data_IF_709768575421
#
_entry.id   IF_709768575421
#
_cell.length_a   1.000
_cell.length_b   1.000
_cell.length_c   1.000
_cell.angle_alpha   90.00
_cell.angle_beta   90.00
_cell.angle_gamma   90.00
#
_symmetry.space_group_name_H-M   'P 1'
#
loop_
_entity.id
_entity.type
_entity.pdbx_description
1 polymer ?
#
# COMPACT_ATOMS: atom_id res chain seq x y z
N UNK A 1 -11.53 9.92 20.42
CA UNK A 1 -10.88 9.38 20.64
C UNK A 1 -10.58 8.71 21.22
N UNK A 2 -11.32 8.58 22.50
CA UNK A 2 -10.86 7.50 23.65
C UNK A 2 -11.34 6.00 22.64
N UNK A 3 -12.12 5.99 21.89
CA UNK A 3 -12.43 4.46 21.23
C UNK A 3 -11.49 4.01 20.33
N UNK A 4 -10.61 4.63 19.86
CA UNK A 4 -9.34 4.33 19.16
C UNK A 4 -8.46 3.79 19.78
N UNK A 5 -7.87 4.34 21.30
CA UNK A 5 -6.88 4.05 22.13
C UNK A 5 -7.12 2.88 22.65
N UNK A 6 -8.54 2.70 23.35
CA UNK A 6 -8.89 1.20 23.70
C UNK A 6 -8.80 0.63 22.52
N UNK A 7 -9.37 0.11 21.12
CA UNK A 7 -8.96 -0.46 20.36
C UNK A 7 -7.74 -0.74 20.21
N UNK A 8 -6.92 0.48 20.18
CA UNK A 8 -5.64 -0.13 19.55
C UNK A 8 -4.53 -1.37 20.97
N UNK A 9 -5.11 -0.90 22.57
CA UNK A 9 -4.50 -1.58 23.66
C UNK A 9 -5.28 -2.60 23.64
N UNK A 10 -6.48 -3.06 23.25
CA UNK A 10 -7.14 -4.18 23.33
C UNK A 10 -6.33 -5.45 22.23
N UNK A 11 -5.93 -4.88 21.40
CA UNK A 11 -5.63 -5.48 19.40
C UNK A 11 -3.69 -5.25 19.80
N UNK A 12 -3.37 -4.91 20.72
CA UNK A 12 -1.74 -4.12 20.38
C UNK A 12 -0.66 -5.06 19.61
N UNK A 13 -1.04 -6.61 19.54
CA UNK A 13 0.05 -7.56 19.08
C UNK A 13 -0.32 -7.58 17.19
N UNK A 14 -1.86 -7.02 17.48
CA UNK A 14 -2.17 -7.10 15.88
C UNK A 14 -1.50 -5.79 14.75
N UNK A 15 -1.79 -5.08 16.24
CA UNK A 15 -1.24 -3.50 15.68
C UNK A 15 0.62 -3.70 15.69
N UNK A 16 0.73 -4.28 16.74
CA UNK A 16 2.59 -4.66 16.38
C UNK A 16 3.04 -5.29 15.36
N UNK A 17 2.09 -5.92 14.71
CA UNK A 17 2.56 -6.81 13.32
C UNK A 17 2.16 -6.10 12.49
N UNK A 18 1.56 -5.07 11.98
CA UNK A 18 1.02 -4.53 11.10
C UNK A 18 2.34 -3.53 10.69
N UNK A 19 2.59 -2.60 12.12
CA UNK A 19 3.77 -2.12 12.35
C UNK A 19 4.95 -2.07 11.53
N UNK A 20 5.20 -3.82 12.05
CA UNK A 20 6.09 -4.64 11.71
C UNK A 20 5.99 -4.95 10.17
N UNK A 21 4.93 -4.78 9.60
CA UNK A 21 4.72 -5.17 8.52
C UNK A 21 5.18 -3.86 7.32
N UNK A 22 5.07 -2.64 8.01
CA UNK A 22 4.85 -0.86 7.40
C UNK A 22 6.71 -1.21 7.16
N UNK A 23 7.28 -1.13 8.32
CA UNK A 23 8.47 -1.10 8.52
C UNK A 23 9.30 -2.06 7.56
N UNK A 24 8.91 -3.27 7.46
CA UNK A 24 9.48 -4.19 6.41
C UNK A 24 9.15 -3.54 4.92
N UNK A 25 8.30 -2.94 4.63
CA UNK A 25 7.79 -2.46 3.23
C UNK A 25 9.16 -1.25 2.93
N UNK A 26 9.30 -0.36 4.56
CA UNK A 26 10.24 0.58 4.35
C UNK A 26 11.73 -0.22 3.78
N UNK A 27 12.00 -1.02 4.14
CA UNK A 27 12.98 -1.84 4.24
C UNK A 27 13.62 -2.30 2.97
N UNK A 28 12.30 -3.04 2.53
CA UNK A 28 12.29 -3.84 1.12
C UNK A 28 12.74 -2.33 0.02
N UNK A 29 12.28 -1.60 0.44
CA UNK A 29 12.08 -0.70 -0.98
C UNK A 29 13.47 0.93 -0.36
N UNK A 30 14.24 0.56 0.42
CA UNK A 30 15.35 1.55 0.83
C UNK A 30 16.34 1.99 -0.55
N UNK A 31 16.36 1.02 -1.00
CA UNK A 31 17.13 1.52 -2.57
C UNK A 31 16.25 2.14 -3.42
N UNK A 32 14.74 2.56 -3.32
CA UNK A 32 13.95 2.70 -4.31
C UNK A 32 12.60 1.64 -4.30
N UNK A 33 11.61 2.41 -4.79
CA UNK A 33 10.57 1.20 -5.39
C UNK A 33 10.92 0.38 -7.08
N UNK A 34 10.46 -0.76 -6.93
CA UNK A 34 10.81 -1.70 -8.02
C UNK A 34 9.25 -1.21 -9.02
N UNK A 35 10.25 -1.28 -10.22
CA UNK A 35 9.31 -0.84 -11.61
C UNK A 35 9.29 -1.97 -12.56
N UNK A 36 7.90 -2.19 -12.92
CA UNK A 36 7.56 -2.86 -14.17
C UNK A 36 7.37 -2.43 -15.70
N UNK A 37 6.80 -3.15 -16.80
CA UNK A 37 6.50 -2.11 -17.55
C UNK A 37 5.53 -1.81 -17.27
N UNK A 38 4.57 -2.12 -16.61
CA UNK A 38 3.08 -1.79 -16.29
C UNK A 38 2.99 -0.16 -15.05
N UNK A 39 4.29 -0.12 -14.47
CA UNK A 39 4.92 0.89 -13.75
C UNK A 39 4.73 2.03 -14.57
N UNK A 40 5.73 2.36 -15.93
CA UNK A 40 6.01 3.19 -16.38
C UNK A 40 4.64 3.89 -16.96
N UNK A 41 3.71 3.37 -17.08
CA UNK A 41 2.17 4.04 -17.42
C UNK A 41 1.56 4.23 -16.40
N UNK A 42 1.73 3.82 -15.07
CA UNK A 42 1.10 4.25 -14.34
C UNK A 42 1.49 5.76 -13.63
N UNK A 43 2.61 6.01 -13.70
CA UNK A 43 3.68 7.03 -13.26
C UNK A 43 3.37 8.36 -14.54
N UNK A 44 3.54 7.71 -15.53
CA UNK A 44 2.96 8.86 -16.82
C UNK A 44 1.70 9.63 -16.69
N UNK A 45 0.67 8.39 -16.28
CA UNK A 45 -0.52 9.14 -16.12
C UNK A 45 -0.77 9.90 -14.83
N UNK A 46 0.06 9.27 -14.10
CA UNK A 46 0.00 10.48 -12.93
C UNK A 46 0.24 11.74 -13.14
N UNK A 47 1.64 11.84 -13.89
CA UNK A 47 2.47 13.28 -14.11
C UNK A 47 1.37 13.96 -15.10
N UNK A 48 1.02 13.17 -16.16
CA UNK A 48 0.46 13.93 -16.96
C UNK A 48 -1.09 14.20 -16.35
N UNK A 49 -1.42 13.49 -15.50
CA UNK A 49 -2.55 14.25 -14.56
C UNK A 49 -2.11 15.47 -13.82
N UNK A 50 -1.35 15.62 -13.19
CA UNK A 50 -0.79 16.52 -12.46
C UNK A 50 -0.31 17.91 -13.34
N UNK A 51 -0.08 17.39 -14.04
CA UNK A 51 0.11 18.59 -15.13
C UNK A 51 -0.90 19.17 -16.08
N UNK A 52 -2.04 18.64 -15.88
CA UNK A 52 -3.08 18.81 -16.41
C UNK A 52 -3.77 18.65 -18.04
N UNK A 53 -2.92 17.65 -18.10
CA UNK A 53 -2.90 16.96 -19.73
C UNK A 53 -3.58 16.14 -19.84
N UNK A 54 -4.27 15.36 -18.48
CA UNK A 54 -5.46 14.67 -18.50
C UNK A 54 -4.80 13.13 -18.38
N UNK A 55 -5.58 11.61 -19.00
CA UNK A 55 -5.06 10.48 -18.17
C UNK A 55 -4.50 9.98 -19.27
N UNK A 56 -3.07 10.49 -19.64
CA UNK A 56 -2.17 10.06 -21.26
C UNK A 56 -1.68 9.12 -20.03
N UNK A 57 -1.16 8.01 -21.09
CA UNK A 57 -0.05 6.47 -20.62
C UNK A 57 1.29 7.23 -21.48
N UNK A 58 1.97 6.43 -21.09
CA UNK A 58 3.74 6.84 -21.45
C UNK A 58 4.06 6.84 -23.25
N UNK A 59 2.54 6.25 -23.87
CA UNK A 59 2.81 6.74 -25.36
C UNK A 59 1.81 7.77 -25.84
N UNK A 60 1.41 8.79 -25.31
CA UNK A 60 0.33 9.65 -25.47
C UNK A 60 -0.77 9.37 -25.20
N UNK A 61 -1.47 8.94 -25.06
CA UNK A 61 -2.87 8.18 -25.32
C UNK A 61 -3.74 7.73 -24.29
N UNK A 62 -4.94 8.24 -24.31
CA UNK A 62 -5.58 7.44 -23.27
C UNK A 62 -5.97 6.57 -22.50
N UNK A 63 -5.31 6.63 -21.46
CA UNK A 63 -5.42 4.87 -20.33
C UNK A 63 -6.57 4.33 -20.80
N UNK A 64 -7.04 3.04 -20.97
CA UNK A 64 -8.24 2.65 -21.19
C UNK A 64 -7.92 1.83 -20.53
N UNK A 65 -6.86 0.94 -20.75
CA UNK A 65 -6.02 -0.53 -20.21
C UNK A 65 -6.39 -1.01 -18.19
N UNK A 66 -6.36 0.44 -17.53
CA UNK A 66 -6.18 0.35 -16.45
C UNK A 66 -6.71 0.90 -15.67
N UNK A 67 -7.79 1.05 -14.55
CA UNK A 67 -8.44 2.07 -13.75
C UNK A 67 -6.93 2.59 -13.24
N UNK A 68 -7.55 4.50 -13.41
CA UNK A 68 -6.59 5.42 -12.63
C UNK A 68 -5.95 5.53 -11.53
N UNK A 69 -6.44 4.24 -10.36
CA UNK A 69 -6.62 4.31 -8.98
C UNK A 69 -4.97 5.09 -8.72
N UNK A 70 -4.29 4.34 -8.77
CA UNK A 70 -3.02 4.38 -8.21
C UNK A 70 -2.35 5.68 -8.90
N UNK A 71 -2.41 5.92 -10.18
CA UNK A 71 -2.24 7.05 -10.80
C UNK A 71 -1.91 8.53 -10.38
N UNK A 72 -3.63 8.46 -9.95
CA UNK A 72 -4.54 9.47 -9.34
C UNK A 72 -3.63 9.79 -8.31
N UNK A 73 -3.25 9.03 -7.53
CA UNK A 73 -2.82 9.10 -6.16
C UNK A 73 -1.14 9.85 -6.23
N UNK A 74 -0.28 8.80 -7.08
CA UNK A 74 0.83 9.59 -7.88
C UNK A 74 1.08 10.92 -8.58
N UNK A 75 -0.08 11.14 -8.94
CA UNK A 75 -0.63 12.79 -9.45
C UNK A 75 -0.61 13.41 -8.26
N UNK A 76 -1.61 13.33 -7.26
CA UNK A 76 -1.56 14.19 -6.22
C UNK A 76 -0.05 14.09 -5.33
N UNK A 77 0.22 12.98 -5.32
CA UNK A 77 1.95 13.17 -4.66
C UNK A 77 3.10 14.41 -5.43
N UNK A 78 2.58 14.03 -6.61
CA UNK A 78 3.84 15.00 -7.53
C UNK A 78 3.24 16.48 -7.72
N UNK A 79 2.01 16.83 -7.27
CA UNK A 79 1.17 18.22 -7.03
C UNK A 79 1.45 18.23 -5.42
N UNK A 80 1.63 17.82 -4.59
CA UNK A 80 2.20 18.12 -3.18
C UNK A 80 4.05 18.21 -3.00
N UNK A 81 4.29 18.05 -4.63
CA UNK A 81 6.32 17.96 -4.57
C UNK A 81 6.73 16.59 -3.94
N UNK A 82 5.78 15.61 -3.78
CA UNK A 82 6.71 14.89 -3.39
C UNK A 82 7.39 13.81 -4.93
N UNK A 83 8.57 13.20 -4.73
CA UNK A 83 8.80 12.20 -5.43
C UNK A 83 7.84 10.74 -5.45
N UNK A 84 7.92 10.53 -6.86
CA UNK A 84 6.96 9.37 -7.06
C UNK A 84 7.86 8.04 -6.26
N UNK A 85 8.62 7.65 -6.32
CA UNK A 85 9.09 6.58 -5.11
C UNK A 85 8.44 6.89 -4.09
N UNK A 86 8.54 8.57 -3.12
CA UNK A 86 8.07 8.03 -1.64
C UNK A 86 6.72 8.10 -1.60
N UNK A 87 5.93 9.22 -2.71
CA UNK A 87 4.44 8.41 -2.61
C UNK A 87 4.25 7.73 -2.92
N UNK A 88 4.47 6.51 -3.85
CA UNK A 88 4.02 4.95 -3.44
C UNK A 88 4.92 3.89 -2.82
N UNK A 89 5.87 4.75 -2.11
CA UNK A 89 6.46 3.78 -0.63
C UNK A 89 5.32 4.04 0.55
N UNK A 90 5.32 5.36 0.53
CA UNK A 90 3.89 5.74 1.41
C UNK A 90 2.54 4.70 1.22
N UNK A 91 2.27 4.92 -0.26
CA UNK A 91 1.03 3.85 -0.21
C UNK A 91 1.30 2.24 0.15
N UNK A 92 2.31 2.30 -0.23
CA UNK A 92 2.74 0.65 0.17
C UNK A 92 2.42 0.40 1.36
N UNK A 93 3.08 1.21 2.01
CA UNK A 93 3.32 1.11 3.79
C UNK A 93 1.79 1.12 4.32
N UNK A 94 0.99 1.92 3.88
CA UNK A 94 -0.55 2.18 4.53
C UNK A 94 -1.24 0.68 4.07
N UNK A 95 -0.99 0.40 2.43
CA UNK A 95 -1.51 -0.96 1.93
C UNK A 95 -1.08 -2.18 2.95
N UNK A 96 0.08 -2.16 3.13
CA UNK A 96 0.59 -3.02 4.04
C UNK A 96 -0.08 -3.37 5.60
N UNK A 97 -0.03 -2.10 6.19
CA UNK A 97 -1.26 -2.19 7.55
C UNK A 97 -2.17 -2.14 7.27
N UNK A 98 -2.82 -1.56 6.51
CA UNK A 98 -4.25 -1.91 6.15
C UNK A 98 -4.70 -3.61 5.69
N UNK A 99 -4.03 -4.18 4.83
CA UNK A 99 -4.17 -5.50 4.52
C UNK A 99 -3.86 -6.43 6.02
N UNK A 100 -2.93 -6.28 6.88
CA UNK A 100 -2.63 -6.84 8.30
C UNK A 100 -3.59 -6.84 9.37
N UNK A 101 -4.00 -5.16 9.36
CA UNK A 101 -5.27 -5.31 10.23
C UNK A 101 -6.66 -5.52 9.58
N UNK A 102 -7.00 -5.26 8.31
CA UNK A 102 -8.11 -6.34 8.06
C UNK A 102 -8.10 -7.50 7.77
N UNK A 103 -7.12 -8.21 7.51
CA UNK A 103 -7.24 -9.78 8.23
C UNK A 103 -7.56 -10.12 9.42
N UNK A 104 -6.58 -9.44 10.76
CA UNK A 104 -7.16 -9.50 12.12
C UNK A 104 -8.32 -9.09 11.67
N UNK A 105 -9.34 -8.33 11.31
CA UNK A 105 -10.43 -8.04 11.66
C UNK A 105 -11.20 -8.57 11.32
N UNK A 106 -11.38 -9.17 10.21
CA UNK A 106 -12.07 -10.06 9.44
C UNK A 106 -12.05 -11.22 10.26
N UNK A 107 -10.83 -12.01 10.92
CA UNK A 107 -10.96 -12.90 11.88
C UNK A 107 -11.65 -13.05 12.84
N UNK A 108 -11.80 -11.65 13.31
CA UNK A 108 -12.71 -10.98 14.40
C UNK A 108 -13.78 -11.15 14.47
N UNK A 109 -14.29 -11.15 13.08
CA UNK A 109 -16.01 -11.15 12.40
C UNK A 109 -16.19 -12.66 12.53
N UNK A 110 -15.46 -13.62 11.73
CA UNK A 110 -15.35 -15.16 11.45
C UNK A 110 -15.82 -15.63 13.10
N UNK A 111 -15.15 -14.91 14.30
CA UNK A 111 -15.50 -15.54 15.59
C UNK A 111 -14.43 -16.15 15.36
N UNK A 112 -13.19 -16.71 14.87
CA UNK A 112 -11.77 -17.23 15.00
C UNK A 112 -11.52 -17.51 16.21
N UNK A 113 -10.77 -18.35 16.90
CA UNK A 113 -9.98 -18.19 18.20
C UNK A 113 -8.71 -17.74 18.18
N UNK A 114 -8.58 -16.86 18.97
CA UNK A 114 -7.95 -15.14 18.94
C UNK A 114 -6.53 -15.55 18.90
N UNK A 115 -5.87 -16.72 19.11
CA UNK A 115 -4.53 -17.33 19.06
C UNK A 115 -4.62 -17.67 17.88
N UNK A 116 -5.32 -18.39 17.20
CA UNK A 116 -5.49 -18.91 15.52
C UNK A 116 -5.32 -17.23 14.93
N UNK A 117 -6.37 -16.72 14.95
CA UNK A 117 -6.41 -15.13 14.68
C UNK A 117 -5.06 -14.65 14.29
N UNK A 118 -4.37 -14.51 15.50
CA UNK A 118 -2.86 -13.91 15.48
C UNK A 118 -1.86 -14.88 15.07
N UNK A 119 -1.78 -15.88 14.65
CA UNK A 119 -1.04 -16.80 13.94
C UNK A 119 -1.32 -16.37 12.38
N UNK A 120 -2.37 -16.43 11.79
CA UNK A 120 -2.86 -15.84 10.45
C UNK A 120 -2.72 -14.73 10.22
N UNK A 121 -2.69 -13.37 10.83
CA UNK A 121 -1.72 -12.66 11.07
C UNK A 121 -0.76 -12.35 10.93
N UNK A 122 0.25 -13.19 11.79
CA UNK A 122 1.40 -12.95 11.71
C UNK A 122 1.95 -13.47 10.28
N UNK A 123 1.04 -14.59 9.77
CA UNK A 123 1.47 -14.94 8.35
C UNK A 123 1.50 -14.25 7.45
N UNK A 124 0.29 -13.39 7.30
CA UNK A 124 -0.15 -12.43 6.57
C UNK A 124 1.33 -11.09 6.55
N UNK A 125 1.34 -10.72 7.53
CA UNK A 125 2.46 -9.88 8.17
C UNK A 125 3.95 -9.83 7.23
N UNK A 126 4.10 -11.25 7.81
CA UNK A 126 5.18 -11.66 7.30
C UNK A 126 5.37 -12.91 5.79
N UNK A 127 4.11 -12.12 4.78
CA UNK A 127 4.43 -12.53 3.70
C UNK A 127 5.28 -12.38 3.09
N UNK A 128 6.50 -13.31 1.98
CA UNK A 128 7.31 -12.79 1.56
C UNK A 128 6.38 -12.36 0.01
N UNK A 129 5.61 -13.28 -0.23
CA UNK A 129 4.89 -12.38 -1.45
C UNK A 129 4.29 -11.48 -1.38
N UNK A 130 3.38 -11.11 -0.29
CA UNK A 130 3.09 -9.82 -0.04
C UNK A 130 4.08 -8.47 0.12
N UNK A 131 5.46 -8.73 0.54
CA UNK A 131 6.27 -7.74 0.75
C UNK A 131 6.52 -7.72 -0.47
N UNK A 132 6.97 -8.84 -1.51
CA UNK A 132 7.23 -8.28 -2.90
C UNK A 132 6.24 -7.51 -3.50
N UNK A 133 4.92 -7.73 -3.42
CA UNK A 133 3.98 -6.72 -3.97
C UNK A 133 4.14 -5.66 -3.85
N UNK A 134 4.50 -4.85 -2.23
CA UNK A 134 5.07 -3.69 -1.76
C UNK A 134 6.43 -3.55 -1.63
N UNK A 135 6.97 -3.95 -2.98
CA UNK A 135 7.85 -3.55 -3.13
C UNK A 135 8.16 -2.92 -4.15
N UNK A 136 6.73 -2.80 -5.41
CA UNK A 136 6.62 -2.72 -6.40
C UNK A 136 5.70 -1.30 -6.48
N UNK A 137 5.96 -0.62 -7.87
CA UNK A 137 4.63 0.19 -8.14
C UNK A 137 3.62 -0.29 -8.66
N UNK A 138 3.11 -0.95 -8.01
CA UNK A 138 1.69 -2.04 -8.87
C UNK A 138 0.51 -1.80 -7.99
N UNK A 139 -1.01 -1.65 -8.64
CA UNK A 139 -1.93 -1.82 -8.13
C UNK A 139 -2.34 -3.28 -8.01
#
# INVERSE_FOLDING_TARGET
>A
MIGLVDYLKQRSTAVGLAVVSGLLVVIANWSGVGWSWDTSDYVAVGKNFAGGNGLLDATGIPMTVRPPGLSILIGIGDLLGLSVNLTVQILNVICAIVTVLGTFHLLQIAKAKKNLALIATAFVAFSPALLWQYSMIWS
#
